data_IF_342986742335
#
_entry.id   IF_342986742335
#
_cell.length_a   1.000
_cell.length_b   1.000
_cell.length_c   1.000
_cell.angle_alpha   90.00
_cell.angle_beta   90.00
_cell.angle_gamma   90.00
#
_symmetry.space_group_name_H-M   'P 1'
#
loop_
_entity.id
_entity.type
_entity.pdbx_description
1 polymer ?
#
# COMPACT_ATOMS: atom_id res chain seq x y z
N UNK A 1 30.19 -34.70 21.59
CA UNK A 1 29.24 -35.62 20.96
C UNK A 1 27.74 -35.83 21.89
N UNK A 2 26.37 -35.85 21.26
CA UNK A 2 25.33 -36.28 22.04
C UNK A 2 25.42 -37.23 23.26
N UNK A 3 24.05 -37.48 23.26
CA UNK A 3 22.41 -37.24 23.59
C UNK A 3 21.70 -37.95 24.81
N UNK A 4 20.63 -37.67 24.99
CA UNK A 4 19.49 -38.54 25.48
C UNK A 4 19.34 -38.32 27.28
N UNK A 5 18.24 -38.36 27.70
CA UNK A 5 17.02 -38.27 27.55
C UNK A 5 15.79 -37.50 27.98
N UNK A 6 15.76 -35.98 26.46
CA UNK A 6 14.51 -35.35 27.15
C UNK A 6 13.42 -36.16 26.93
N UNK A 7 12.33 -36.37 28.08
CA UNK A 7 10.98 -36.90 28.26
C UNK A 7 10.51 -37.19 26.54
N UNK A 8 9.56 -38.10 26.10
CA UNK A 8 8.72 -38.77 24.99
C UNK A 8 7.50 -37.97 25.60
N UNK A 9 6.94 -37.40 25.50
CA UNK A 9 5.28 -37.15 25.73
C UNK A 9 5.00 -35.84 24.87
N UNK A 10 4.14 -36.45 23.51
CA UNK A 10 3.79 -35.57 22.55
C UNK A 10 1.83 -36.11 22.93
N UNK A 11 1.43 -35.27 23.57
CA UNK A 11 0.38 -35.36 23.73
C UNK A 11 0.03 -33.87 23.57
N UNK A 12 -0.91 -34.03 22.48
CA UNK A 12 -1.54 -32.68 21.99
C UNK A 12 -2.52 -31.63 22.95
N UNK A 13 -1.43 -30.15 23.70
CA UNK A 13 -2.60 -29.76 24.87
C UNK A 13 -4.03 -29.49 24.03
N UNK A 14 -5.15 -29.76 24.38
CA UNK A 14 -6.64 -28.85 23.90
C UNK A 14 -6.56 -27.89 23.50
N UNK A 15 -6.40 -26.98 22.29
CA UNK A 15 -6.65 -25.93 21.70
C UNK A 15 -8.14 -25.17 22.19
N UNK A 16 -8.54 -25.61 23.29
CA UNK A 16 -9.40 -24.25 23.34
C UNK A 16 -8.98 -22.80 23.80
N UNK A 17 -8.77 -22.30 22.92
CA UNK A 17 -8.25 -20.99 23.40
C UNK A 17 -9.46 -20.59 23.19
N UNK A 18 -10.70 -20.05 24.39
CA UNK A 18 -11.71 -19.58 23.93
C UNK A 18 -11.40 -18.07 23.83
N UNK A 19 -12.27 -17.93 22.18
CA UNK A 19 -12.22 -16.84 21.62
C UNK A 19 -13.18 -16.16 22.33
N UNK A 20 -12.51 -14.48 23.03
CA UNK A 20 -13.24 -13.80 23.71
C UNK A 20 -14.38 -13.15 22.16
N UNK A 21 -15.43 -13.25 22.98
CA UNK A 21 -16.64 -12.13 22.19
C UNK A 21 -16.07 -11.08 21.88
N UNK A 22 -15.89 -10.67 20.44
CA UNK A 22 -15.58 -9.27 19.88
C UNK A 22 -16.76 -8.67 20.50
N UNK A 23 -16.53 -7.67 21.52
CA UNK A 23 -17.68 -6.83 21.81
C UNK A 23 -18.61 -6.17 21.26
N UNK A 24 -19.77 -6.58 21.49
CA UNK A 24 -21.30 -6.59 20.84
C UNK A 24 -21.32 -5.14 21.12
N UNK A 25 -21.19 -4.27 20.35
CA UNK A 25 -21.58 -2.60 20.27
C UNK A 25 -23.27 -2.86 20.23
N UNK A 26 -23.39 -2.16 21.45
CA UNK A 26 -24.98 -1.93 21.53
C UNK A 26 -25.81 -1.41 19.70
N UNK A 27 -26.88 -1.66 19.27
CA UNK A 27 -27.30 -1.36 17.76
C UNK A 27 -27.99 0.18 17.77
N UNK A 28 -27.24 1.03 17.52
CA UNK A 28 -27.63 2.61 17.38
C UNK A 28 -26.23 3.28 17.72
N UNK A 29 -25.07 2.54 18.54
CA UNK A 29 -23.99 3.06 18.56
C UNK A 29 -22.98 2.79 17.28
N UNK A 30 -22.43 3.48 16.53
CA UNK A 30 -21.66 3.39 15.36
C UNK A 30 -20.83 2.71 16.36
N UNK A 31 -20.20 1.46 15.83
CA UNK A 31 -18.83 1.06 16.29
C UNK A 31 -17.76 1.56 16.29
N UNK A 32 -16.67 1.81 17.37
CA UNK A 32 -15.92 2.20 17.11
C UNK A 32 -15.04 2.06 15.61
N UNK A 33 -14.36 3.72 15.20
CA UNK A 33 -14.22 3.59 13.49
C UNK A 33 -13.56 2.33 13.25
N UNK A 34 -13.10 1.33 13.13
CA UNK A 34 -12.58 0.29 12.92
C UNK A 34 -12.43 0.43 11.15
N UNK A 35 -13.39 1.39 10.46
CA UNK A 35 -12.97 2.02 9.16
C UNK A 35 -12.11 3.51 9.17
N UNK A 36 -11.47 2.92 8.81
CA UNK A 36 -10.17 3.94 8.44
C UNK A 36 -9.04 4.12 9.70
N UNK A 37 -8.09 4.33 9.55
CA UNK A 37 -6.72 4.90 10.26
C UNK A 37 -7.16 6.23 10.51
N UNK A 38 -7.78 6.99 11.58
CA UNK A 38 -8.37 8.22 11.82
C UNK A 38 -6.60 9.15 12.66
N UNK A 39 -5.93 8.68 11.34
CA UNK A 39 -4.85 8.82 11.94
C UNK A 39 -3.12 8.57 11.10
N UNK A 40 -3.65 7.85 9.86
CA UNK A 40 -2.63 6.77 9.45
C UNK A 40 -1.97 8.56 8.68
N UNK A 41 -2.51 9.50 8.19
CA UNK A 41 -1.94 10.30 7.80
C UNK A 41 -0.73 11.14 8.48
N UNK A 42 0.50 11.03 8.21
CA UNK A 42 1.65 11.40 8.92
C UNK A 42 1.22 12.97 9.25
N UNK A 43 1.42 12.83 10.46
CA UNK A 43 1.28 14.66 10.57
C UNK A 43 2.44 15.29 10.22
N UNK A 44 3.70 14.55 9.60
CA UNK A 44 4.68 15.73 8.70
C UNK A 44 3.68 15.35 7.71
N UNK A 45 3.35 17.11 7.35
CA UNK A 45 3.50 17.79 6.00
C UNK A 45 4.79 17.59 5.44
N UNK A 46 5.45 17.03 5.27
CA UNK A 46 6.84 16.61 4.85
C UNK A 46 6.20 15.90 3.12
N UNK A 47 5.28 14.93 3.32
CA UNK A 47 4.18 14.37 1.88
C UNK A 47 4.03 15.19 1.01
N UNK A 48 3.61 16.71 2.00
CA UNK A 48 3.02 17.75 1.02
C UNK A 48 3.91 18.73 -0.11
N UNK A 49 3.98 17.51 -1.04
CA UNK A 49 4.56 18.31 -1.79
C UNK A 49 4.81 19.72 -2.44
N UNK A 50 6.06 20.18 -2.45
CA UNK A 50 5.85 21.89 -1.97
C UNK A 50 4.75 22.10 -3.45
N UNK A 51 4.23 23.64 -3.71
CA UNK A 51 3.05 23.37 -4.67
C UNK A 51 3.52 23.67 -6.13
N UNK A 52 4.71 23.19 -6.58
CA UNK A 52 5.58 23.09 -7.55
C UNK A 52 5.66 22.34 -8.41
N UNK A 53 5.88 20.78 -7.53
CA UNK A 53 6.03 19.30 -7.92
C UNK A 53 5.14 18.64 -8.62
N UNK A 54 4.17 19.11 -8.49
CA UNK A 54 2.86 18.48 -9.81
C UNK A 54 3.70 19.06 -11.24
N UNK A 55 4.49 20.62 -11.29
CA UNK A 55 4.16 20.94 -12.68
C UNK A 55 6.10 19.83 -13.18
N UNK A 56 7.42 19.93 -12.48
CA UNK A 56 8.13 18.89 -13.09
C UNK A 56 8.00 17.90 -13.53
N UNK A 57 6.92 16.54 -12.90
CA UNK A 57 6.92 15.27 -13.45
C UNK A 57 5.54 15.62 -14.75
N UNK A 58 4.64 16.51 -14.89
CA UNK A 58 3.96 17.00 -15.77
C UNK A 58 5.19 17.98 -17.43
N UNK A 59 5.81 18.46 -16.96
CA UNK A 59 6.76 18.99 -18.13
C UNK A 59 7.52 18.36 -18.61
N UNK A 60 8.05 17.27 -17.68
CA UNK A 60 9.08 16.00 -18.01
C UNK A 60 7.82 14.98 -19.01
N UNK A 61 7.16 14.65 -18.82
CA UNK A 61 5.63 13.73 -19.69
C UNK A 61 5.61 14.68 -20.92
N UNK A 62 5.33 15.93 -20.72
CA UNK A 62 4.92 16.66 -22.29
C UNK A 62 6.45 16.70 -23.43
N UNK A 63 7.46 17.23 -22.26
CA UNK A 63 8.91 17.14 -23.50
C UNK A 63 8.73 15.35 -24.13
N UNK A 64 8.56 14.24 -23.09
CA UNK A 64 8.67 13.08 -23.49
C UNK A 64 7.84 12.77 -24.67
N UNK A 65 6.42 13.62 -24.66
CA UNK A 65 5.30 12.96 -25.76
C UNK A 65 5.82 14.22 -26.59
N UNK A 66 6.35 15.01 -26.63
CA UNK A 66 6.49 16.36 -28.03
C UNK A 66 7.97 15.33 -28.56
N UNK A 67 8.75 14.41 -27.70
CA UNK A 67 9.81 13.75 -28.84
C UNK A 67 9.53 12.51 -29.54
N UNK A 68 8.51 12.06 -28.96
CA UNK A 68 7.85 10.76 -29.52
C UNK A 68 6.87 11.50 -30.86
N UNK A 69 6.25 12.75 -30.41
CA UNK A 69 5.30 13.12 -31.47
C UNK A 69 6.12 13.54 -33.05
N UNK A 70 7.47 14.09 -32.74
CA UNK A 70 8.36 14.66 -33.85
C UNK A 70 8.62 13.19 -34.37
N UNK A 71 9.44 12.56 -33.56
CA UNK A 71 9.63 11.17 -34.23
C UNK A 71 8.61 10.29 -35.35
N UNK A 72 6.99 10.42 -34.72
CA UNK A 72 6.23 9.81 -35.35
C UNK A 72 5.84 10.73 -36.90
N UNK A 73 6.02 12.09 -36.94
CA UNK A 73 5.65 12.62 -37.81
C UNK A 73 7.02 12.95 -38.72
N UNK A 74 8.24 12.65 -38.56
CA UNK A 74 9.23 12.92 -39.08
C UNK A 74 9.43 11.20 -39.87
N UNK A 75 8.82 10.20 -39.21
CA UNK A 75 8.50 9.02 -39.31
C UNK A 75 7.39 9.12 -40.79
N UNK A 76 6.59 9.70 -40.37
CA UNK A 76 5.37 9.60 -41.18
C UNK A 76 5.53 10.40 -42.89
N UNK A 77 6.14 11.67 -42.52
CA UNK A 77 7.35 12.41 -43.61
C UNK A 77 7.82 11.44 -44.50
N UNK A 78 8.55 10.35 -43.65
CA UNK A 78 10.09 9.86 -44.16
C UNK A 78 9.27 8.69 -45.58
N UNK A 79 8.30 8.36 -44.87
CA UNK A 79 8.11 6.83 -45.54
C UNK A 79 6.60 7.41 -46.52
N UNK A 80 6.25 8.94 -46.55
CA UNK A 80 5.28 9.57 -47.55
C UNK A 80 3.92 8.54 -47.49
N UNK A 81 3.32 9.16 -46.13
CA UNK A 81 2.61 9.35 -45.91
C UNK A 81 2.13 10.98 -47.14
#
# INVERSE_FOLDING_TARGET
MSMHYGNSSSEPRPTTSRVQPAGLVPPGETPPAEDGISGTLPRDIRYNQSRGWAKAPLTLILLLVLLFAAGFIGYAVGIGI
#
